data_IF_845412555222
#
_entry.id   IF_845412555222
#
_cell.length_a   1.000
_cell.length_b   1.000
_cell.length_c   1.000
_cell.angle_alpha   90.00
_cell.angle_beta   90.00
_cell.angle_gamma   90.00
#
_symmetry.space_group_name_H-M   'P 1'
#
loop_
_entity.id
_entity.type
_entity.pdbx_description
1 polymer ?
#
# COMPACT_ATOMS: atom_id res chain seq x y z
N UNK A 1 -16.37 29.28 11.56
CA UNK A 1 -15.43 28.16 10.65
C UNK A 1 -14.53 26.99 11.61
N UNK A 2 -13.96 27.26 12.82
CA UNK A 2 -13.20 26.69 13.57
C UNK A 2 -14.23 25.34 14.52
N UNK A 3 -15.16 25.64 14.59
CA UNK A 3 -16.35 24.76 14.96
C UNK A 3 -16.46 23.65 14.37
N UNK A 4 -16.63 24.26 13.11
CA UNK A 4 -16.70 22.95 12.13
C UNK A 4 -15.64 22.03 11.75
N UNK A 5 -14.40 22.78 11.50
CA UNK A 5 -13.24 21.89 11.08
C UNK A 5 -12.71 21.32 12.20
N UNK A 6 -12.83 21.17 13.58
CA UNK A 6 -12.91 20.56 14.94
C UNK A 6 -13.56 19.45 15.03
N UNK A 7 -15.21 19.66 14.38
CA UNK A 7 -16.19 18.65 14.23
C UNK A 7 -15.75 17.15 13.38
N UNK A 8 -15.27 17.91 12.31
CA UNK A 8 -15.15 17.12 11.40
C UNK A 8 -13.60 16.18 10.83
N UNK A 9 -12.60 16.81 11.89
CA UNK A 9 -11.02 16.25 12.21
C UNK A 9 -11.78 15.04 13.01
N UNK A 10 -12.74 15.10 14.22
CA UNK A 10 -12.92 14.19 15.02
C UNK A 10 -13.80 13.18 14.81
N UNK A 11 -14.70 12.94 13.55
CA UNK A 11 -15.33 12.20 12.38
C UNK A 11 -14.40 11.47 11.81
N UNK A 12 -13.42 12.06 11.22
CA UNK A 12 -12.44 11.63 10.57
C UNK A 12 -11.25 10.73 11.37
N UNK A 13 -11.01 10.93 12.45
CA UNK A 13 -10.27 10.15 13.44
C UNK A 13 -11.08 9.27 13.83
N UNK A 14 -12.18 8.79 14.02
CA UNK A 14 -13.04 8.14 14.32
C UNK A 14 -13.34 6.81 13.26
N UNK A 15 -13.03 7.44 12.20
CA UNK A 15 -13.32 6.41 10.69
C UNK A 15 -11.92 6.10 10.39
N UNK A 16 -10.96 6.65 10.86
CA UNK A 16 -9.06 5.87 10.27
C UNK A 16 -9.25 4.94 11.90
N UNK A 17 -9.63 5.39 12.90
CA UNK A 17 -9.35 4.33 14.26
C UNK A 17 -10.32 3.33 13.99
N UNK A 18 -11.10 3.09 12.88
CA UNK A 18 -12.12 1.35 12.17
C UNK A 18 -11.04 0.98 11.70
N UNK A 19 -10.00 1.47 11.16
CA UNK A 19 -8.81 0.95 10.19
C UNK A 19 -7.93 0.13 11.04
N UNK A 20 -7.29 -1.45 11.17
CA UNK A 20 -6.62 -2.01 11.53
C UNK A 20 -5.30 -1.24 11.27
N UNK A 21 -5.32 -0.88 10.27
CA UNK A 21 -3.45 -0.66 9.78
C UNK A 21 -3.40 0.66 10.40
N UNK A 22 -4.21 1.80 10.51
CA UNK A 22 -4.16 2.91 11.17
C UNK A 22 -4.02 2.76 12.42
N UNK A 23 -4.60 2.01 13.45
CA UNK A 23 -4.72 1.47 14.82
C UNK A 23 -3.00 1.23 14.89
N UNK A 24 -2.30 0.20 14.28
CA UNK A 24 -0.85 -0.40 14.05
C UNK A 24 -0.31 0.90 14.14
N UNK A 25 -0.44 1.56 13.27
CA UNK A 25 0.13 3.08 12.65
C UNK A 25 0.31 4.02 13.93
N UNK A 26 -0.49 4.01 14.59
CA UNK A 26 -0.58 5.01 15.98
C UNK A 26 0.08 4.76 16.97
N UNK A 27 0.16 3.34 17.11
CA UNK A 27 0.66 2.65 18.44
C UNK A 27 2.28 2.60 17.93
N UNK A 28 2.36 2.81 16.85
CA UNK A 28 4.04 2.55 16.52
C UNK A 28 4.50 3.58 16.66
N UNK A 29 4.01 5.26 16.07
CA UNK A 29 4.50 5.94 15.69
C UNK A 29 4.24 6.37 17.71
N UNK A 30 3.30 6.11 18.25
CA UNK A 30 3.27 6.03 19.89
C UNK A 30 4.33 6.08 20.87
N UNK A 31 4.97 4.29 20.19
CA UNK A 31 6.13 3.86 21.20
C UNK A 31 7.20 4.16 20.18
N UNK A 32 7.60 4.48 19.04
CA UNK A 32 8.30 5.11 18.68
C UNK A 32 8.78 6.50 19.27
N UNK A 33 8.09 7.55 19.41
CA UNK A 33 8.15 9.12 19.80
C UNK A 33 8.94 8.36 21.65
N UNK A 34 7.91 7.48 22.47
CA UNK A 34 8.34 7.48 23.83
C UNK A 34 9.86 6.61 23.78
N UNK A 35 9.82 5.76 23.38
CA UNK A 35 11.37 5.24 22.90
C UNK A 35 12.41 6.18 22.90
N UNK A 36 11.97 7.30 21.80
CA UNK A 36 13.35 8.55 21.90
C UNK A 36 13.50 9.39 22.65
N UNK A 37 12.05 9.64 22.96
CA UNK A 37 12.12 10.70 24.42
C UNK A 37 13.10 10.21 25.30
N UNK A 38 12.66 8.51 25.89
CA UNK A 38 13.30 8.24 26.58
C UNK A 38 14.70 7.89 26.44
N UNK A 39 15.15 7.62 25.35
CA UNK A 39 16.54 7.50 25.28
C UNK A 39 17.19 8.97 25.33
N UNK A 40 16.74 9.73 24.89
CA UNK A 40 17.33 11.81 25.40
C UNK A 40 17.31 11.58 26.78
N UNK A 41 16.85 11.00 27.68
CA UNK A 41 16.46 11.14 28.82
C UNK A 41 17.20 10.35 29.97
N UNK A 42 18.42 9.39 28.90
CA UNK A 42 18.97 8.58 29.65
C UNK A 42 18.77 7.36 29.97
N UNK A 43 17.12 6.99 29.44
CA UNK A 43 16.32 5.53 30.43
C UNK A 43 16.59 4.92 29.19
N UNK A 44 17.92 4.49 28.77
CA UNK A 44 18.45 3.24 27.59
C UNK A 44 17.42 1.74 27.80
N UNK A 45 17.15 0.96 29.25
CA UNK A 45 16.48 0.08 29.08
C UNK A 45 15.04 0.15 28.54
N UNK A 46 14.14 1.10 29.45
CA UNK A 46 12.92 1.65 28.80
C UNK A 46 13.01 2.05 27.39
N UNK A 47 13.74 2.73 26.77
CA UNK A 47 13.93 3.03 25.27
C UNK A 47 13.94 1.92 24.49
N UNK A 48 14.88 1.23 25.19
CA UNK A 48 14.83 -0.27 24.02
C UNK A 48 13.51 -0.99 24.30
N UNK A 49 12.63 -1.39 25.25
CA UNK A 49 11.45 -1.78 25.49
C UNK A 49 10.27 -0.67 24.33
N UNK A 50 10.22 0.15 24.75
CA UNK A 50 9.48 0.81 23.84
C UNK A 50 9.86 0.65 22.06
N UNK A 51 11.09 1.11 21.77
CA UNK A 51 11.77 1.12 20.58
C UNK A 51 11.31 -0.87 19.90
N UNK A 52 11.80 -1.56 20.74
CA UNK A 52 10.91 -3.15 20.52
C UNK A 52 9.55 -3.28 20.46
N UNK A 53 8.86 -2.50 20.92
CA UNK A 53 7.28 -2.63 20.86
C UNK A 53 6.76 -1.92 19.71
N UNK A 54 7.88 -0.82 19.18
CA UNK A 54 7.48 -0.03 17.98
C UNK A 54 7.54 -1.29 16.57
N UNK A 55 8.65 -1.98 16.77
CA UNK A 55 8.94 -2.46 15.95
C UNK A 55 8.20 -3.60 15.48
N UNK A 56 7.54 -4.07 16.79
CA UNK A 56 6.27 -4.96 16.78
C UNK A 56 4.86 -4.47 16.25
N UNK A 57 4.40 -3.48 16.26
CA UNK A 57 3.77 -2.77 15.49
C UNK A 57 3.62 -2.40 14.30
N UNK A 58 4.74 -1.89 14.21
CA UNK A 58 5.25 -1.90 12.72
C UNK A 58 5.15 -3.23 11.60
N UNK A 59 5.00 -4.39 12.58
CA UNK A 59 5.47 -5.94 12.11
C UNK A 59 3.94 -5.94 11.48
N UNK A 60 3.02 -5.94 12.51
CA UNK A 60 1.09 -5.95 12.21
C UNK A 60 1.21 -5.21 11.39
N UNK A 61 1.46 -3.92 11.26
CA UNK A 61 0.67 -2.85 10.18
C UNK A 61 1.37 -3.10 8.67
N UNK A 62 2.52 -3.87 8.80
CA UNK A 62 3.48 -4.19 7.21
C UNK A 62 2.56 -5.48 6.84
N UNK A 63 2.15 -6.15 8.38
CA UNK A 63 1.06 -7.65 7.78
C UNK A 63 -0.03 -7.33 7.10
N UNK A 64 -0.90 -6.16 7.41
CA UNK A 64 -1.92 -6.05 7.18
C UNK A 64 -1.80 -5.39 5.89
N UNK A 65 -0.83 -4.25 5.58
CA UNK A 65 -1.05 -3.86 4.25
C UNK A 65 -0.16 -4.73 3.52
N UNK A 66 0.51 -5.63 3.49
CA UNK A 66 1.06 -6.93 2.39
C UNK A 66 -0.25 -7.85 1.97
N UNK A 67 -1.42 -8.35 3.31
CA UNK A 67 -2.31 -8.74 2.59
C UNK A 67 -3.29 -8.19 1.60
N UNK A 68 -3.26 -6.90 2.29
CA UNK A 68 -4.33 -5.96 1.53
C UNK A 68 -3.67 -5.73 -0.24
N UNK A 69 -2.20 -5.72 0.01
CA UNK A 69 -1.66 -5.45 -1.31
C UNK A 69 -1.73 -7.05 -2.47
N UNK A 70 -1.95 -8.07 -1.22
CA UNK A 70 -2.34 -9.51 -2.62
C UNK A 70 -3.73 -9.99 -2.60
N UNK A 71 -4.54 -9.01 -1.45
CA UNK A 71 -6.06 -9.28 -2.21
C UNK A 71 -6.18 -8.34 -3.38
N UNK A 72 -5.87 -6.94 -3.79
CA UNK A 72 -6.03 -6.26 -4.75
C UNK A 72 -5.43 -6.66 -5.53
N UNK A 73 -4.28 -6.80 -5.91
CA UNK A 73 -3.21 -7.67 -6.90
C UNK A 73 -4.33 -9.37 -7.38
N UNK A 74 -4.54 -9.66 -6.50
CA UNK A 74 -5.60 -10.88 -6.88
C UNK A 74 -6.27 -10.63 -7.34
N UNK A 75 -7.98 -9.84 -6.98
CA UNK A 75 -9.07 -9.36 -7.61
C UNK A 75 -8.52 -8.51 -9.00
N UNK A 76 -7.66 -8.23 -9.36
CA UNK A 76 -7.15 -7.46 -10.45
C UNK A 76 -6.91 -7.91 -11.87
N UNK A 77 -6.51 -9.30 -11.27
CA UNK A 77 -5.77 -9.60 -12.45
C UNK A 77 -6.76 -11.24 -12.40
N UNK A 78 -7.93 -11.51 -11.44
CA UNK A 78 -8.79 -12.41 -11.97
C UNK A 78 -9.82 -11.61 -12.68
N UNK A 79 -10.38 -10.47 -13.04
CA UNK A 79 -10.74 -9.80 -13.41
C UNK A 79 -10.39 -9.46 -15.24
N UNK A 80 -8.98 -9.47 -15.01
CA UNK A 80 -8.11 -9.09 -16.39
C UNK A 80 -8.28 -10.70 -17.10
N UNK A 81 -8.17 -11.31 -16.10
CA UNK A 81 -8.17 -12.70 -16.70
C UNK A 81 -9.06 -13.34 -18.25
N UNK A 82 -10.37 -13.13 -17.78
CA UNK A 82 -11.28 -13.41 -18.67
C UNK A 82 -11.43 -12.66 -20.09
N UNK A 83 -11.32 -11.12 -20.11
CA UNK A 83 -11.24 -10.25 -20.73
C UNK A 83 -10.02 -10.30 -21.85
N UNK A 84 -8.32 -11.43 -21.33
CA UNK A 84 -7.20 -11.42 -21.99
C UNK A 84 -7.50 -12.65 -22.95
N UNK A 85 -7.97 -13.64 -22.31
CA UNK A 85 -8.19 -15.03 -22.69
C UNK A 85 -8.87 -15.44 -24.27
N UNK A 86 -10.08 -14.01 -23.56
CA UNK A 86 -11.04 -13.59 -25.33
C UNK A 86 -10.25 -12.93 -26.10
N UNK A 87 -9.36 -12.24 -25.81
CA UNK A 87 -8.79 -11.19 -27.33
C UNK A 87 -7.95 -11.92 -27.85
N UNK A 88 -7.28 -13.42 -27.38
CA UNK A 88 -6.28 -14.52 -27.63
C UNK A 88 -4.98 -13.33 -27.72
N UNK A 89 -4.45 -11.98 -27.48
CA UNK A 89 -3.48 -11.21 -27.69
C UNK A 89 -2.30 -12.10 -26.97
N UNK A 90 -1.38 -12.31 -27.80
CA UNK A 90 -0.20 -13.07 -27.09
C UNK A 90 0.54 -12.11 -26.14
N UNK A 91 0.89 -10.76 -26.56
CA UNK A 91 1.51 -10.05 -25.60
C UNK A 91 0.63 -9.66 -24.40
N UNK A 92 -0.57 -9.56 -24.00
CA UNK A 92 -1.58 -9.78 -23.02
C UNK A 92 -1.83 -10.73 -22.35
N UNK A 93 -1.34 -12.01 -22.76
CA UNK A 93 -1.59 -13.18 -21.95
C UNK A 93 -0.17 -13.29 -21.40
N UNK A 94 0.76 -12.81 -21.85
CA UNK A 94 2.25 -12.85 -21.20
C UNK A 94 2.37 -12.05 -20.10
N UNK A 95 1.58 -11.14 -20.39
CA UNK A 95 1.64 -9.88 -19.24
C UNK A 95 0.60 -10.51 -17.94
N UNK A 96 0.04 -10.84 -18.41
CA UNK A 96 -1.00 -11.52 -17.46
C UNK A 96 -0.08 -12.86 -16.86
N UNK A 97 0.63 -13.70 -17.53
CA UNK A 97 1.54 -15.12 -16.69
C UNK A 97 2.26 -14.18 -15.40
N UNK A 98 3.48 -13.15 -16.34
CA UNK A 98 3.55 -12.01 -15.46
C UNK A 98 3.56 -11.57 -14.10
N UNK A 99 2.04 -11.36 -14.19
CA UNK A 99 1.05 -10.82 -12.90
C UNK A 99 1.05 -11.88 -12.10
N UNK A 100 0.76 -13.24 -12.88
CA UNK A 100 0.29 -14.32 -11.44
C UNK A 100 1.68 -15.09 -11.08
N UNK A 101 2.64 -14.65 -11.74
CA UNK A 101 3.53 -15.00 -11.06
C UNK A 101 4.14 -14.33 -9.78
N UNK A 102 4.34 -12.91 -10.47
CA UNK A 102 5.07 -12.19 -9.66
C UNK A 102 3.68 -11.90 -8.05
N UNK A 103 1.88 -12.51 -8.36
CA UNK A 103 1.36 -12.22 -7.22
C UNK A 103 1.28 -13.60 -6.65
N UNK A 104 1.92 -15.13 -6.92
CA UNK A 104 2.88 -16.23 -6.16
C UNK A 104 3.89 -15.66 -5.66
N UNK A 105 5.23 -14.94 -6.09
CA UNK A 105 6.06 -14.84 -5.33
C UNK A 105 5.77 -13.77 -4.00
N UNK A 106 5.01 -12.82 -4.18
CA UNK A 106 4.53 -11.89 -3.15
C UNK A 106 3.78 -12.86 -2.03
N UNK A 107 2.82 -13.83 -2.36
CA UNK A 107 2.11 -15.02 -1.67
C UNK A 107 3.43 -15.64 -0.71
N UNK A 108 4.02 -15.82 -1.43
CA UNK A 108 5.64 -16.64 -0.92
C UNK A 108 6.40 -15.80 0.48
N UNK A 109 6.63 -14.74 0.20
CA UNK A 109 7.00 -13.97 1.19
C UNK A 109 6.19 -14.01 2.43
N UNK A 110 4.81 -13.59 2.07
CA UNK A 110 4.06 -13.43 3.14
C UNK A 110 3.61 -14.70 3.71
N UNK A 111 4.16 -15.72 3.22
CA UNK A 111 3.89 -17.17 3.86
C UNK A 111 4.98 -17.27 4.85
N UNK A 112 6.45 -17.19 4.52
CA UNK A 112 7.81 -16.91 4.60
C UNK A 112 8.22 -16.26 5.82
N UNK A 113 7.24 -14.89 5.67
CA UNK A 113 7.38 -13.93 6.99
C UNK A 113 6.25 -14.59 7.66
N UNK A 114 5.07 -15.25 7.82
CA UNK A 114 4.19 -15.48 8.75
C UNK A 114 5.06 -16.53 9.43
N UNK A 115 5.64 -17.74 8.86
CA UNK A 115 6.19 -18.75 9.50
C UNK A 115 7.09 -18.62 10.27
N UNK A 116 8.60 -17.17 9.76
CA UNK A 116 9.41 -17.06 10.53
C UNK A 116 9.15 -16.92 12.05
N UNK A 117 10.33 -16.67 13.00
CA UNK A 117 10.11 -16.74 14.05
C UNK A 117 9.49 -15.30 14.96
N UNK A 118 8.33 -15.27 16.13
CA UNK A 118 7.69 -13.82 16.02
C UNK A 118 8.66 -12.84 16.50
N UNK A 119 9.69 -12.75 17.11
CA UNK A 119 10.58 -11.90 17.34
C UNK A 119 11.81 -11.25 16.42
N UNK A 120 11.58 -12.38 15.45
CA UNK A 120 12.43 -11.47 13.87
C UNK A 120 11.92 -10.76 13.49
N UNK A 121 11.37 -9.50 13.84
CA UNK A 121 10.53 -8.14 13.44
C UNK A 121 11.10 -7.42 12.16
N UNK A 122 12.63 -7.53 12.39
CA UNK A 122 13.25 -6.65 10.87
C UNK A 122 13.22 -7.63 9.60
N UNK A 123 13.41 -8.93 9.94
CA UNK A 123 13.37 -10.14 9.00
C UNK A 123 11.71 -10.04 8.70
N UNK A 124 10.44 -10.03 9.07
CA UNK A 124 9.30 -10.01 8.80
C UNK A 124 8.91 -8.39 8.13
N UNK A 125 9.68 -7.85 8.44
CA UNK A 125 9.49 -6.15 8.15
C UNK A 125 10.10 -6.16 6.53
N UNK A 126 11.31 -6.53 6.38
CA UNK A 126 11.75 -7.01 4.91
C UNK A 126 11.11 -7.87 4.15
N UNK A 127 10.76 -8.62 4.79
CA UNK A 127 10.12 -9.91 4.26
C UNK A 127 8.28 -9.00 3.32
N UNK A 128 7.67 -8.49 4.58
CA UNK A 128 6.76 -8.02 3.74
C UNK A 128 7.19 -6.85 3.31
N UNK A 129 7.62 -5.58 3.18
CA UNK A 129 8.16 -4.71 2.26
C UNK A 129 8.86 -5.21 0.95
N UNK A 130 9.34 -5.72 0.86
CA UNK A 130 9.89 -6.22 -0.55
C UNK A 130 8.31 -7.51 -1.20
N UNK A 131 7.88 -7.75 -0.45
CA UNK A 131 5.95 -8.87 -0.81
C UNK A 131 5.19 -7.35 -1.56
N UNK A 132 5.06 -6.42 -0.87
CA UNK A 132 4.52 -4.99 -1.42
C UNK A 132 4.97 -4.82 -2.84
N UNK A 133 6.47 -4.45 -2.77
CA UNK A 133 7.11 -4.45 -4.04
C UNK A 133 6.47 -5.43 -5.05
N UNK A 134 6.75 -6.36 -4.86
CA UNK A 134 6.48 -7.44 -5.78
C UNK A 134 4.70 -7.42 -6.06
N UNK A 135 4.15 -7.14 -5.06
CA UNK A 135 2.43 -7.29 -5.59
C UNK A 135 1.99 -6.49 -6.49
N UNK A 136 2.61 -4.89 -5.46
CA UNK A 136 2.64 -3.70 -6.68
C UNK A 136 3.23 -3.90 -8.46
N UNK A 137 4.33 -4.50 -8.27
CA UNK A 137 4.60 -4.94 -10.00
C UNK A 137 3.49 -6.10 -10.46
N UNK A 138 2.71 -6.68 -9.96
CA UNK A 138 1.89 -7.54 -10.08
C UNK A 138 0.90 -6.80 -11.11
N UNK A 139 0.55 -6.06 -10.13
CA UNK A 139 -0.45 -4.75 -10.61
C UNK A 139 -0.81 -3.83 -11.66
N UNK A 140 0.68 -3.92 -11.82
CA UNK A 140 0.99 -2.98 -13.04
C UNK A 140 0.99 -3.84 -14.22
N UNK A 141 1.62 -5.18 -14.05
CA UNK A 141 1.05 -6.06 -15.59
C UNK A 141 -0.43 -6.32 -15.33
N UNK A 142 -0.96 -6.59 -14.75
CA UNK A 142 -2.18 -6.63 -14.95
C UNK A 142 -3.11 -5.58 -15.63
N UNK A 143 -2.88 -4.27 -15.37
CA UNK A 143 -3.03 -2.98 -16.16
C UNK A 143 -2.61 -2.94 -17.35
N UNK A 144 -1.32 -3.16 -17.49
CA UNK A 144 -0.72 -3.00 -18.45
C UNK A 144 -1.33 -4.21 -19.82
N UNK A 145 -1.37 -5.70 -18.71
CA UNK A 145 -2.40 -6.71 -20.15
C UNK A 145 -3.69 -5.78 -20.02
N UNK A 146 -4.47 -5.07 -19.34
CA UNK A 146 -6.10 -5.12 -19.91
C UNK A 146 -5.64 -3.82 -21.29
N UNK A 147 -4.83 -3.11 -20.48
CA UNK A 147 -4.55 -1.78 -21.61
C UNK A 147 -4.71 -2.73 -23.52
N UNK A 148 -3.20 -3.55 -23.16
CA UNK A 148 -2.97 -4.29 -24.36
C UNK A 148 -3.77 -5.25 -24.63
N UNK A 149 -4.57 -5.66 -24.20
CA UNK A 149 -6.41 -6.52 -24.96
C UNK A 149 -7.31 -5.79 -25.09
N UNK A 150 -7.38 -4.15 -25.16
CA UNK A 150 -8.27 -3.29 -25.56
C UNK A 150 -7.80 -2.29 -26.85
N UNK A 151 -6.58 -2.47 -26.83
CA UNK A 151 -5.53 -1.61 -28.02
C UNK A 151 -5.72 -2.80 -29.40
N UNK A 152 -6.57 -2.23 -30.20
CA UNK A 152 -6.76 -2.28 -31.67
C UNK A 152 -5.10 -2.58 -32.66
N UNK A 153 -5.32 -4.06 -32.59
CA UNK A 153 -3.83 -4.82 -33.74
C UNK A 153 -3.37 -3.17 -34.51
N UNK A 154 -3.71 -2.37 -34.79
CA UNK A 154 -3.49 -1.38 -35.68
C UNK A 154 -2.62 -0.19 -34.89
N UNK A 155 -2.70 0.46 -33.64
CA UNK A 155 -2.15 0.78 -32.86
C UNK A 155 -1.35 0.49 -31.96
N UNK A 156 -0.99 -1.26 -32.29
CA UNK A 156 0.14 -1.46 -31.52
C UNK A 156 1.47 -0.85 -31.91
N UNK A 157 2.74 -0.67 -31.01
CA UNK A 157 3.96 0.13 -31.56
C UNK A 157 4.21 -1.21 -32.32
N UNK A 158 4.57 -2.44 -32.03
CA UNK A 158 4.71 -3.32 -33.18
C UNK A 158 4.15 -3.86 -34.86
N UNK A 159 3.10 -2.89 -35.23
CA UNK A 159 2.25 -2.74 -36.21
C UNK A 159 2.32 -1.49 -37.05
N UNK A 160 3.10 -0.48 -36.52
CA UNK A 160 3.00 0.64 -36.69
C UNK A 160 4.19 0.88 -37.47
N UNK A 161 4.25 1.50 -39.03
CA UNK A 161 5.38 1.80 -40.02
C UNK A 161 5.63 2.94 -39.33
N UNK A 162 6.67 3.38 -39.37
CA UNK A 162 6.93 4.57 -38.13
C UNK A 162 8.67 4.61 -39.47
N UNK A 163 7.61 6.19 -39.93
CA UNK A 163 8.08 7.21 -41.24
C UNK A 163 9.59 7.89 -40.64
N UNK A 164 10.51 8.29 -40.68
CA UNK A 164 11.27 9.20 -40.82
C UNK A 164 11.12 10.69 -39.93
N UNK A 165 9.97 11.26 -40.49
CA UNK A 165 9.10 12.46 -39.53
C UNK A 165 8.54 12.00 -38.39
N UNK A 166 7.85 10.86 -38.33
CA UNK A 166 7.32 10.09 -36.97
C UNK A 166 8.59 10.05 -36.21
N UNK A 167 9.72 9.33 -36.24
CA UNK A 167 10.39 9.44 -35.22
C UNK A 167 11.22 10.83 -34.45
N UNK A 168 11.28 11.42 -35.58
CA UNK A 168 11.45 13.16 -35.26
C UNK A 168 10.67 13.37 -33.77
N UNK A 169 9.39 13.53 -34.53
CA UNK A 169 7.94 13.70 -33.20
C UNK A 169 7.78 12.94 -32.52
N UNK A 170 8.15 11.68 -32.38
CA UNK A 170 8.47 10.80 -31.34
C UNK A 170 9.71 11.08 -29.99
N UNK A 171 10.73 11.87 -30.90
CA UNK A 171 11.38 12.47 -29.88
C UNK A 171 11.24 13.70 -28.86
N UNK A 172 9.86 14.49 -29.88
CA UNK A 172 9.30 15.62 -29.27
C UNK A 172 8.66 14.98 -27.50
N UNK A 173 8.00 13.82 -27.97
CA UNK A 173 6.89 12.87 -26.87
C UNK A 173 7.67 12.48 -26.04
N UNK A 174 8.78 12.26 -26.04
CA UNK A 174 9.62 11.89 -24.88
C UNK A 174 10.01 12.24 -23.87
N UNK A 175 9.33 13.50 -23.96
CA UNK A 175 9.40 14.70 -22.83
C UNK A 175 7.79 13.84 -21.55
N UNK A 176 6.98 13.19 -22.05
CA UNK A 176 6.33 12.67 -21.33
C UNK A 176 6.22 11.40 -20.52
N UNK A 177 6.31 11.63 -18.58
CA UNK A 177 6.27 10.06 -18.22
C UNK A 177 5.91 9.22 -18.06
N UNK A 178 6.34 8.00 -17.96
CA UNK A 178 5.55 6.85 -18.54
C UNK A 178 4.18 6.08 -17.30
N UNK A 179 4.52 7.28 -16.13
CA UNK A 179 3.24 7.20 -15.31
C UNK A 179 1.60 7.63 -16.36
N UNK A 180 2.25 9.09 -16.46
CA UNK A 180 1.80 10.10 -17.28
C UNK A 180 1.08 9.29 -18.66
N UNK A 181 1.47 8.15 -19.57
CA UNK A 181 1.43 7.90 -20.60
C UNK A 181 0.31 6.52 -20.43
N UNK A 182 0.51 5.78 -19.04
CA UNK A 182 -0.57 4.67 -18.59
C UNK A 182 -1.72 5.12 -18.13
N UNK A 183 -1.57 6.47 -17.07
CA UNK A 183 -2.66 6.99 -17.00
C UNK A 183 -3.63 7.97 -18.28
N UNK A 184 -2.78 8.20 -18.88
CA UNK A 184 -3.87 8.81 -19.63
C UNK A 184 -4.51 7.74 -21.30
N UNK A 185 -3.88 6.75 -21.07
CA UNK A 185 -4.39 6.13 -21.43
C UNK A 185 -5.55 4.82 -20.92
N UNK A 186 -5.18 4.83 -19.73
CA UNK A 186 -6.55 4.26 -18.69
C UNK A 186 -7.52 5.77 -18.83
N UNK A 187 -7.57 6.31 -18.73
CA UNK A 187 -8.72 7.56 -18.96
C UNK A 187 -8.83 7.56 -20.11
N UNK A 188 -8.32 7.50 -20.90
CA UNK A 188 -9.09 7.05 -22.79
C UNK A 188 -9.78 5.93 -22.63
N UNK A 189 -9.33 4.90 -21.97
CA UNK A 189 -10.19 3.75 -22.08
C UNK A 189 -11.31 3.52 -21.55
N UNK A 190 -11.52 4.20 -20.14
CA UNK A 190 -12.52 4.53 -18.90
C UNK A 190 -13.14 5.35 -20.01
N UNK A 191 -13.46 6.68 -20.21
CA UNK A 191 -14.08 7.50 -21.06
C UNK A 191 -14.81 6.84 -22.16
N UNK A 192 -14.19 6.02 -23.11
CA UNK A 192 -14.40 5.26 -24.03
C UNK A 192 -15.52 4.03 -23.83
N UNK A 193 -15.58 4.13 -22.39
CA UNK A 193 -16.24 2.72 -21.91
C UNK A 193 -15.63 1.44 -22.14
N UNK A 194 -14.03 1.31 -22.89
CA UNK A 194 -13.55 0.00 -23.01
C UNK A 194 -13.00 -0.98 -21.66
N UNK A 195 -13.03 -0.04 -20.40
CA UNK A 195 -12.54 -0.17 -19.07
C UNK A 195 -13.31 0.20 -18.35
N UNK A 196 -13.99 -0.65 -17.40
CA UNK A 196 -14.81 -0.21 -16.08
C UNK A 196 -13.84 0.72 -14.95
N UNK A 197 -13.90 1.64 -14.45
CA UNK A 197 -13.24 2.11 -13.80
C UNK A 197 -13.17 1.79 -12.32
N UNK A 198 -14.03 1.32 -12.03
CA UNK A 198 -14.25 0.47 -11.05
C UNK A 198 -14.77 -1.35 -11.00
N UNK A 199 -13.88 -1.96 -10.73
CA UNK A 199 -14.35 -3.37 -10.51
C UNK A 199 -14.60 -4.09 -9.04
N UNK A 200 -16.02 -4.49 -9.37
CA UNK A 200 -16.33 -5.51 -8.12
C UNK A 200 -15.35 -6.64 -7.82
N UNK A 201 -15.17 -7.08 -6.83
CA UNK A 201 -14.31 -8.28 -6.37
C UNK A 201 -15.52 -9.50 -6.86
N UNK A 202 -14.66 -10.46 -7.59
CA UNK A 202 -16.23 -11.43 -7.82
C UNK A 202 -15.72 -12.53 -6.17
N UNK A 203 -17.26 -12.73 -5.39
CA UNK A 203 -16.88 -13.15 -4.44
C UNK A 203 -17.51 -12.82 -3.02
N UNK A 204 -17.26 -12.88 -2.12
CA UNK A 204 -17.40 -12.35 -0.37
C UNK A 204 -17.03 -10.79 -0.58
N UNK A 205 -16.09 -10.50 -1.44
CA UNK A 205 -15.89 -8.71 -0.95
C UNK A 205 -16.48 -7.78 -2.06
N UNK A 206 -17.78 -7.74 -2.73
CA UNK A 206 -18.69 -7.39 -3.05
C UNK A 206 -18.62 -5.49 -2.37
N UNK A 207 -18.52 -5.71 -1.48
CA UNK A 207 -19.04 -4.65 -0.71
C UNK A 207 -17.70 -3.13 -0.95
N UNK A 208 -16.46 -3.61 -1.37
CA UNK A 208 -15.11 -2.87 -1.55
C UNK A 208 -14.42 -2.73 -2.72
N UNK A 209 -15.47 -1.90 -3.98
CA UNK A 209 -15.19 -1.72 -5.44
C UNK A 209 -13.31 -1.19 -5.28
N UNK A 210 -12.56 -1.46 -6.00
CA UNK A 210 -11.26 -1.03 -6.07
C UNK A 210 -11.42 0.11 -7.33
N UNK A 211 -10.81 0.68 -7.82
CA UNK A 211 -10.87 1.78 -8.41
C UNK A 211 -9.08 1.94 -9.03
N UNK A 212 -9.70 1.51 -11.14
CA UNK A 212 -8.37 1.06 -11.01
C UNK A 212 -7.09 2.67 -11.09
N UNK A 213 -7.79 3.55 -11.07
CA UNK A 213 -6.86 5.18 -11.77
C UNK A 213 -6.04 4.94 -9.73
N UNK A 214 -6.89 4.86 -8.86
CA UNK A 214 -6.29 5.12 -7.51
C UNK A 214 -5.11 3.80 -7.20
N UNK A 215 -5.48 2.29 -7.93
CA UNK A 215 -4.18 1.50 -7.99
C UNK A 215 -3.33 1.87 -8.78
N UNK A 216 -3.46 2.55 -9.85
CA UNK A 216 -2.07 3.21 -10.65
C UNK A 216 -1.38 4.08 -9.96
N UNK A 217 -1.68 5.26 -9.39
CA UNK A 217 -1.38 6.71 -8.88
C UNK A 217 -0.24 5.42 -7.25
N UNK A 218 -0.96 4.66 -6.67
CA UNK A 218 -0.67 3.87 -5.60
C UNK A 218 0.45 2.87 -6.05
N UNK A 219 0.55 2.25 -7.37
CA UNK A 219 1.70 1.50 -7.98
C UNK A 219 3.02 2.52 -8.32
N UNK A 220 2.86 3.63 -8.24
CA UNK A 220 4.25 4.54 -8.32
C UNK A 220 4.80 5.42 -7.19
N UNK A 221 3.57 5.07 -6.05
CA UNK A 221 3.58 6.13 -4.78
C UNK A 221 3.61 7.23 -5.07
N UNK A 222 2.45 7.49 -5.93
CA UNK A 222 2.28 9.37 -5.88
C UNK A 222 0.93 9.37 -5.14
N UNK A 223 1.35 10.34 -3.99
CA UNK A 223 0.18 10.54 -2.76
C UNK A 223 -0.88 11.98 -3.81
N UNK A 224 -1.62 11.26 -4.02
CA UNK A 224 -2.45 12.56 -4.84
C UNK A 224 -3.25 13.32 -3.74
N UNK A 225 -2.78 15.27 -3.66
CA UNK A 225 -3.61 15.51 -3.14
C UNK A 225 -4.27 16.17 -2.24
N UNK A 226 -5.62 15.19 -2.54
CA UNK A 226 -6.91 14.96 -1.99
C UNK A 226 -6.80 13.77 -1.05
N UNK A 227 -5.63 12.70 -0.72
CA UNK A 227 -5.40 11.93 0.27
C UNK A 227 -4.93 12.56 1.74
N UNK A 228 -5.81 12.36 2.60
CA UNK A 228 -5.37 12.57 3.59
C UNK A 228 -3.79 11.38 3.99
N UNK A 229 -2.72 12.16 4.89
CA UNK A 229 -1.42 11.15 5.16
C UNK A 229 -1.63 10.99 6.74
N UNK A 230 -1.72 9.26 6.34
CA UNK A 230 -2.35 8.67 7.83
C UNK A 230 -1.11 8.90 8.82
N UNK A 231 0.09 8.91 8.01
CA UNK A 231 1.22 9.54 9.29
C UNK A 231 0.96 10.99 9.54
N UNK A 232 1.13 12.27 9.04
CA UNK A 232 0.85 13.38 9.31
C UNK A 232 -0.37 13.28 10.83
N UNK A 233 -1.78 12.48 10.31
CA UNK A 233 -2.72 12.55 11.37
C UNK A 233 -2.30 11.14 12.66
N UNK A 234 -1.46 10.56 12.20
CA UNK A 234 -0.76 9.93 13.31
C UNK A 234 -0.16 10.54 14.20
N UNK A 235 0.41 11.74 13.80
CA UNK A 235 1.41 12.37 14.44
C UNK A 235 0.90 13.42 15.60
N UNK A 236 -0.29 13.97 14.89
CA UNK A 236 -1.07 15.09 15.48
C UNK A 236 -1.70 13.85 16.81
N UNK A 237 -2.07 12.76 16.56
CA UNK A 237 -2.59 12.27 17.34
C UNK A 237 -1.25 12.20 18.73
N UNK A 238 -0.11 12.17 18.82
CA UNK A 238 1.06 11.74 19.32
C UNK A 238 0.52 12.29 21.13
N UNK A 239 0.33 11.52 22.02
CA UNK A 239 0.08 12.29 23.27
C UNK A 239 1.23 12.29 24.01
N UNK A 240 2.38 12.95 24.65
CA UNK A 240 3.56 13.04 24.91
C UNK A 240 3.10 13.04 26.54
N UNK A 241 1.69 12.81 27.30
CA UNK A 241 1.07 12.24 28.53
C UNK A 241 1.91 11.20 28.87
N UNK A 242 1.99 10.36 27.96
CA UNK A 242 1.60 8.70 28.05
C UNK A 242 3.29 8.37 28.03
N UNK A 243 4.02 8.61 27.94
CA UNK A 243 5.80 8.66 28.19
C UNK A 243 5.91 8.54 29.66
N UNK A 244 4.80 9.12 30.33
CA UNK A 244 4.90 9.36 31.88
C UNK A 244 3.87 8.63 32.89
N UNK A 245 3.80 7.23 32.10
CA UNK A 245 3.80 6.45 33.58
C UNK A 245 4.94 5.89 34.41
N UNK A 246 5.38 7.23 35.56
CA UNK A 246 6.15 6.60 36.08
C UNK A 246 6.13 5.19 37.02
N UNK A 247 6.74 4.29 36.64
CA UNK A 247 6.79 3.39 37.31
C UNK A 247 6.72 3.64 38.67
N UNK A 248 5.51 3.64 39.52
CA UNK A 248 5.67 3.43 40.70
C UNK A 248 6.38 2.46 41.23
N UNK A 249 7.07 2.20 42.04
CA UNK A 249 8.36 1.27 42.55
C UNK A 249 7.05 0.29 43.57
N UNK A 250 7.14 -0.64 43.46
CA UNK A 250 6.50 -1.74 44.64
C UNK A 250 6.53 -1.48 45.62
N UNK A 251 5.58 -1.20 46.54
CA UNK A 251 4.86 -0.35 48.00
C UNK A 251 6.94 -1.16 48.47
N UNK A 252 7.39 -0.29 49.29
CA UNK A 252 8.32 -0.56 50.60
C UNK A 252 7.40 -1.41 51.56
N UNK A 253 7.86 -2.46 51.73
CA UNK A 253 7.04 -3.74 53.04
C UNK A 253 7.28 -2.57 54.23
N UNK A 254 6.38 -2.34 55.17
CA UNK A 254 6.69 -1.76 55.87
C UNK A 254 7.14 -2.23 57.05
N UNK A 255 8.22 -2.02 57.67
CA UNK A 255 8.70 -3.02 58.91
C UNK A 255 7.61 -2.96 60.13
N UNK A 256 7.31 -4.00 60.37
CA UNK A 256 6.27 -4.51 61.66
C UNK A 256 7.43 -4.46 62.77
N UNK A 257 7.01 -3.12 63.34
CA UNK A 257 7.25 -2.84 64.69
C UNK A 257 7.56 -3.73 65.51
N UNK A 258 8.00 -4.40 65.94
CA UNK A 258 8.16 -5.59 67.04
C UNK A 258 7.54 -4.58 68.31
#
# INVERSE_FOLDING_TARGET
NTTTEVGDKVELFKKLGALPSYISLKKANQFDFNGNMLYFQSNYSLSFKNLRGAQGEMKDLYQATHEQYLQNSRILLEYASPLIVRSNDKIAQHLLRLGFRDLKSSEDHFTIAYNSAPYQFRYKLLLHGEGIKIARRARKFALLAMIASKTPTEDKPEYQFVNLDDMRAAVEKETITDYEKVRNTLINYIDNDLLQRKIVPPGEAKDKPIDILEIHDDNYGIITSGRISMMDMSNEEIKTSDAIQKETLPPIPTKTQN
#
